data_IF_934745113959
#
_entry.id   IF_934745113959
#
_cell.length_a   1.000
_cell.length_b   1.000
_cell.length_c   1.000
_cell.angle_alpha   90.00
_cell.angle_beta   90.00
_cell.angle_gamma   90.00
#
_symmetry.space_group_name_H-M   'P 1'
#
loop_
_entity.id
_entity.type
_entity.pdbx_description
1 polymer ?
2 polymer ?
3 non-polymer ?
4 non-polymer ?
5 water ?
#
# COMPACT_ATOMS: atom_id res chain seq x y z
N UNK A 4 6.27 4.56 16.73
CA UNK A 4 6.56 4.09 15.38
C UNK A 4 5.35 3.49 14.67
N UNK A 5 4.71 2.51 15.32
CA UNK A 5 3.51 1.91 14.74
C UNK A 5 2.50 2.99 14.38
N UNK A 6 2.43 4.03 15.21
CA UNK A 6 1.56 5.15 14.93
C UNK A 6 2.05 5.96 13.73
N UNK A 7 3.36 6.08 13.56
CA UNK A 7 3.90 6.77 12.39
C UNK A 7 3.45 6.10 11.09
N UNK A 8 3.62 4.80 10.99
CA UNK A 8 3.38 4.13 9.73
C UNK A 8 1.88 3.98 9.51
N UNK A 9 1.10 3.86 10.59
CA UNK A 9 -0.35 3.85 10.45
C UNK A 9 -0.88 5.20 9.99
N UNK A 10 -0.30 6.30 10.51
CA UNK A 10 -0.71 7.63 10.07
C UNK A 10 -0.43 7.80 8.58
N UNK A 11 0.71 7.30 8.13
CA UNK A 11 1.04 7.38 6.72
C UNK A 11 0.05 6.58 5.89
N UNK A 12 -0.25 5.35 6.31
CA UNK A 12 -1.16 4.50 5.55
C UNK A 12 -2.54 5.15 5.42
N UNK A 13 -3.08 5.69 6.52
CA UNK A 13 -4.42 6.30 6.44
C UNK A 13 -4.38 7.57 5.60
N UNK A 14 -3.36 8.41 5.75
CA UNK A 14 -3.28 9.61 4.91
C UNK A 14 -3.19 9.22 3.45
N UNK A 15 -2.36 8.24 3.14
CA UNK A 15 -2.27 7.74 1.77
C UNK A 15 -3.65 7.35 1.26
N UNK A 16 -4.35 6.55 2.05
CA UNK A 16 -5.65 6.06 1.61
C UNK A 16 -6.65 7.20 1.40
N UNK A 17 -6.69 8.16 2.34
CA UNK A 17 -7.58 9.31 2.19
C UNK A 17 -7.26 10.11 0.94
N UNK A 18 -5.97 10.32 0.63
CA UNK A 18 -5.63 11.12 -0.55
C UNK A 18 -6.04 10.37 -1.82
N UNK A 19 -5.76 9.08 -1.87
CA UNK A 19 -6.10 8.29 -3.05
C UNK A 19 -7.60 8.22 -3.26
N UNK A 20 -8.34 8.04 -2.17
CA UNK A 20 -9.80 8.06 -2.26
C UNK A 20 -10.32 9.40 -2.77
N UNK A 21 -9.76 10.49 -2.26
CA UNK A 21 -10.22 11.81 -2.67
C UNK A 21 -9.83 12.12 -4.11
N UNK A 22 -8.70 11.62 -4.57
CA UNK A 22 -8.20 11.90 -5.91
C UNK A 22 -8.79 10.99 -6.98
N UNK A 23 -9.50 9.96 -6.59
CA UNK A 23 -10.08 9.00 -7.54
C UNK A 23 -11.53 8.78 -7.18
N UNK A 24 -12.35 9.84 -7.23
CA UNK A 24 -13.75 9.69 -6.84
C UNK A 24 -14.46 8.62 -7.65
N UNK A 25 -15.35 7.88 -6.98
CA UNK A 25 -16.24 6.88 -7.58
C UNK A 25 -15.47 5.74 -8.25
N UNK A 26 -14.22 5.54 -7.85
CA UNK A 26 -13.32 4.55 -8.43
C UNK A 26 -12.78 3.66 -7.31
N UNK A 27 -12.61 2.38 -7.62
CA UNK A 27 -11.97 1.46 -6.68
C UNK A 27 -10.55 1.92 -6.37
N UNK A 28 -10.09 1.64 -5.16
CA UNK A 28 -8.77 2.03 -4.72
C UNK A 28 -8.11 0.83 -4.07
N UNK A 29 -6.83 0.65 -4.34
CA UNK A 29 -6.10 -0.38 -3.59
C UNK A 29 -4.62 -0.07 -3.61
N UNK A 30 -3.97 -0.13 -2.45
CA UNK A 30 -2.55 0.19 -2.41
C UNK A 30 -1.93 -0.60 -1.29
N UNK A 31 -0.61 -0.64 -1.31
CA UNK A 31 0.18 -1.15 -0.17
C UNK A 31 0.99 -0.02 0.44
N UNK A 32 0.58 0.49 1.60
CA UNK A 32 1.38 1.53 2.24
C UNK A 32 2.79 1.08 2.59
N UNK A 33 2.96 -0.18 2.99
CA UNK A 33 4.27 -0.76 3.31
C UNK A 33 5.19 -0.73 2.09
N UNK A 34 4.66 -1.02 0.92
CA UNK A 34 5.48 -1.01 -0.28
C UNK A 34 5.93 0.40 -0.63
N UNK A 35 5.00 1.35 -0.59
CA UNK A 35 5.31 2.74 -0.90
C UNK A 35 6.30 3.30 0.12
N UNK A 36 6.06 3.04 1.41
CA UNK A 36 6.99 3.58 2.42
C UNK A 36 8.38 2.93 2.32
N UNK A 37 8.48 1.66 1.95
CA UNK A 37 9.78 1.04 1.76
C UNK A 37 10.54 1.75 0.63
N UNK A 38 9.89 1.98 -0.51
CA UNK A 38 10.55 2.68 -1.60
C UNK A 38 10.96 4.10 -1.19
N UNK A 39 10.06 4.82 -0.54
CA UNK A 39 10.36 6.19 -0.11
C UNK A 39 11.48 6.22 0.94
N UNK A 40 11.51 5.23 1.82
CA UNK A 40 12.56 5.18 2.83
C UNK A 40 13.94 4.92 2.23
N UNK A 41 14.01 4.10 1.18
CA UNK A 41 15.29 3.90 0.53
C UNK A 41 15.78 5.22 -0.08
N UNK A 42 14.88 6.01 -0.67
CA UNK A 42 15.27 7.34 -1.14
C UNK A 42 15.79 8.18 0.03
N UNK A 43 15.07 8.13 1.17
CA UNK A 43 15.46 8.92 2.34
C UNK A 43 16.88 8.61 2.76
N UNK A 44 17.28 7.34 2.64
CA UNK A 44 18.63 6.97 3.04
C UNK A 44 19.69 7.65 2.18
N UNK A 45 19.33 8.13 0.98
CA UNK A 45 20.26 8.83 0.13
C UNK A 45 20.05 10.32 0.02
N UNK A 46 19.18 10.90 0.84
CA UNK A 46 18.81 12.31 0.76
C UNK A 46 19.43 13.08 1.91
N UNK A 47 19.52 14.39 1.74
CA UNK A 47 20.06 15.26 2.77
C UNK A 47 19.25 16.54 2.83
N UNK A 48 19.44 17.29 3.92
CA UNK A 48 18.84 18.60 4.03
C UNK A 48 17.33 18.57 3.98
N UNK A 49 16.75 19.57 3.30
CA UNK A 49 15.31 19.72 3.27
C UNK A 49 14.66 18.65 2.41
N UNK A 50 15.37 18.14 1.41
CA UNK A 50 14.90 17.01 0.64
C UNK A 50 14.61 15.84 1.57
N UNK A 51 15.55 15.55 2.47
CA UNK A 51 15.35 14.46 3.42
C UNK A 51 14.27 14.80 4.44
N UNK A 52 14.26 16.04 4.94
CA UNK A 52 13.30 16.35 6.00
C UNK A 52 11.87 16.22 5.50
N UNK A 53 11.59 16.67 4.27
CA UNK A 53 10.27 16.54 3.72
C UNK A 53 9.86 15.09 3.59
N UNK A 54 10.78 14.21 3.20
CA UNK A 54 10.40 12.81 3.08
C UNK A 54 10.16 12.18 4.44
N UNK A 55 11.02 12.48 5.41
CA UNK A 55 10.80 11.95 6.75
C UNK A 55 9.46 12.40 7.31
N UNK A 56 9.12 13.68 7.13
CA UNK A 56 7.85 14.15 7.68
C UNK A 56 6.65 13.56 6.94
N UNK A 57 6.77 13.34 5.62
CA UNK A 57 5.73 12.61 4.93
C UNK A 57 5.47 11.26 5.59
N UNK A 58 6.54 10.60 6.07
CA UNK A 58 6.41 9.31 6.75
C UNK A 58 6.08 9.43 8.24
N UNK A 59 5.80 10.65 8.71
CA UNK A 59 5.45 10.92 10.09
C UNK A 59 6.63 10.68 11.01
N UNK A 60 7.83 10.87 10.49
CA UNK A 60 9.08 10.76 11.25
C UNK A 60 9.61 12.19 11.40
N UNK A 61 9.31 12.80 12.53
CA UNK A 61 9.45 14.25 12.67
C UNK A 61 10.70 14.67 13.40
N UNK A 62 11.43 13.70 13.97
CA UNK A 62 12.71 13.95 14.63
C UNK A 62 13.75 12.97 14.12
N UNK A 63 15.02 13.37 14.21
CA UNK A 63 16.15 12.51 13.89
C UNK A 63 16.05 11.18 14.63
N UNK A 64 15.67 11.24 15.91
CA UNK A 64 15.45 10.05 16.73
C UNK A 64 14.43 9.12 16.11
N UNK A 65 13.34 9.68 15.62
CA UNK A 65 12.26 8.89 15.02
C UNK A 65 12.71 8.21 13.74
N UNK A 66 13.52 8.90 12.94
CA UNK A 66 14.11 8.30 11.75
C UNK A 66 15.00 7.13 12.14
N UNK A 67 15.93 7.33 13.08
CA UNK A 67 16.85 6.25 13.42
C UNK A 67 16.14 5.06 14.00
N UNK A 68 15.15 5.29 14.87
CA UNK A 68 14.40 4.20 15.44
C UNK A 68 13.63 3.43 14.37
N UNK A 69 13.05 4.15 13.39
CA UNK A 69 12.30 3.47 12.34
C UNK A 69 13.20 2.50 11.57
N UNK A 70 14.37 2.95 11.17
CA UNK A 70 15.29 2.07 10.44
C UNK A 70 15.83 0.97 11.32
N UNK A 71 16.28 1.29 12.54
CA UNK A 71 16.78 0.23 13.41
C UNK A 71 15.71 -0.82 13.71
N UNK A 72 14.43 -0.42 13.79
CA UNK A 72 13.40 -1.40 14.09
C UNK A 72 13.24 -2.44 12.98
N UNK A 73 13.57 -2.08 11.74
CA UNK A 73 13.57 -3.07 10.66
C UNK A 73 14.52 -4.24 10.94
N UNK A 74 15.57 -4.01 11.75
CA UNK A 74 16.59 -5.02 12.00
C UNK A 74 16.12 -6.13 12.94
N UNK A 75 14.83 -6.22 13.26
CA UNK A 75 14.36 -7.22 14.21
C UNK A 75 13.02 -7.84 13.77
N UNK A 84 -0.10 -19.41 5.36
CA UNK A 84 -0.09 -18.26 4.48
C UNK A 84 1.32 -17.87 4.01
N UNK A 85 1.36 -17.11 2.90
CA UNK A 85 2.57 -16.56 2.35
C UNK A 85 2.55 -15.05 2.53
N UNK A 86 3.63 -14.48 3.06
CA UNK A 86 3.84 -13.05 3.10
C UNK A 86 5.29 -12.76 2.81
N UNK A 87 5.57 -12.10 1.70
CA UNK A 87 6.99 -11.86 1.40
C UNK A 87 7.18 -10.50 0.75
N UNK A 88 8.28 -9.86 1.14
CA UNK A 88 8.67 -8.57 0.61
C UNK A 88 10.05 -8.71 0.01
N UNK A 89 10.32 -7.91 -1.02
CA UNK A 89 11.62 -7.91 -1.70
C UNK A 89 11.92 -6.47 -2.12
N UNK A 90 13.16 -6.07 -1.93
CA UNK A 90 13.66 -4.78 -2.34
C UNK A 90 14.90 -4.97 -3.17
N UNK A 91 15.05 -4.11 -4.17
CA UNK A 91 16.21 -4.15 -5.04
C UNK A 91 16.49 -2.77 -5.61
N UNK A 92 17.77 -2.50 -5.83
CA UNK A 92 18.21 -1.30 -6.49
C UNK A 92 18.75 -1.68 -7.86
N UNK A 93 18.53 -0.83 -8.85
CA UNK A 93 19.00 -1.04 -10.21
C UNK A 93 19.73 0.22 -10.63
N UNK A 94 21.03 0.11 -10.89
CA UNK A 94 21.89 1.28 -11.04
C UNK A 94 22.62 1.32 -12.38
N UNK A 95 22.75 2.51 -12.94
CA UNK A 95 23.47 2.66 -14.18
C UNK A 95 24.87 2.10 -14.02
N UNK A 96 25.25 1.20 -14.92
CA UNK A 96 26.50 0.46 -14.76
C UNK A 96 27.75 1.33 -14.89
N UNK A 97 27.67 2.48 -15.55
CA UNK A 97 28.81 3.37 -15.63
C UNK A 97 28.85 4.40 -14.50
N UNK A 98 27.99 4.28 -13.50
CA UNK A 98 28.00 5.16 -12.34
C UNK A 98 28.48 4.39 -11.12
N UNK A 99 28.89 5.15 -10.11
CA UNK A 99 29.19 4.63 -8.79
C UNK A 99 28.25 5.28 -7.78
N UNK A 100 27.80 4.50 -6.83
CA UNK A 100 26.95 4.98 -5.77
C UNK A 100 27.70 4.84 -4.47
N UNK A 101 27.42 5.72 -3.53
CA UNK A 101 28.19 5.75 -2.31
C UNK A 101 28.06 4.44 -1.56
N UNK A 102 29.19 3.98 -1.02
CA UNK A 102 29.21 2.73 -0.26
C UNK A 102 28.26 2.78 0.94
N UNK A 103 28.19 3.93 1.62
CA UNK A 103 27.35 4.01 2.81
C UNK A 103 25.87 3.86 2.44
N UNK A 104 25.49 4.38 1.28
CA UNK A 104 24.11 4.22 0.82
C UNK A 104 23.78 2.77 0.48
N UNK A 105 24.67 2.10 -0.27
CA UNK A 105 24.44 0.70 -0.63
C UNK A 105 24.41 -0.18 0.60
N UNK A 106 25.31 0.09 1.55
CA UNK A 106 25.33 -0.64 2.81
C UNK A 106 24.04 -0.48 3.59
N UNK A 107 23.48 0.75 3.63
CA UNK A 107 22.26 0.98 4.38
C UNK A 107 21.06 0.29 3.71
N UNK A 108 20.95 0.37 2.38
CA UNK A 108 19.87 -0.33 1.70
C UNK A 108 19.98 -1.83 1.87
N UNK A 109 21.20 -2.37 1.93
CA UNK A 109 21.39 -3.80 2.16
C UNK A 109 21.00 -4.18 3.57
N UNK A 110 21.46 -3.40 4.54
CA UNK A 110 21.22 -3.74 5.94
C UNK A 110 19.75 -3.64 6.30
N UNK A 111 19.09 -2.57 5.89
CA UNK A 111 17.73 -2.31 6.35
C UNK A 111 16.67 -2.94 5.46
N UNK A 112 16.94 -3.13 4.18
CA UNK A 112 15.91 -3.62 3.25
C UNK A 112 16.35 -4.86 2.52
N UNK A 113 17.54 -5.39 2.81
CA UNK A 113 18.12 -6.53 2.10
C UNK A 113 18.15 -6.26 0.59
N UNK A 114 18.37 -5.01 0.22
CA UNK A 114 18.41 -4.62 -1.16
C UNK A 114 19.85 -4.67 -1.66
N UNK A 115 20.10 -5.47 -2.70
CA UNK A 115 21.31 -5.39 -3.49
C UNK A 115 21.12 -4.51 -4.72
N UNK A 116 22.23 -4.05 -5.29
CA UNK A 116 22.21 -3.22 -6.48
C UNK A 116 22.58 -4.08 -7.68
N UNK A 117 21.69 -4.15 -8.65
CA UNK A 117 21.95 -4.80 -9.94
C UNK A 117 22.27 -3.72 -10.96
N UNK A 118 23.32 -3.92 -11.71
CA UNK A 118 23.71 -2.94 -12.71
C UNK A 118 23.00 -3.17 -14.03
N UNK A 119 22.56 -2.07 -14.61
CA UNK A 119 21.90 -2.07 -15.91
C UNK A 119 22.48 -0.94 -16.76
N UNK A 120 22.30 -1.06 -18.08
CA UNK A 120 22.67 0.04 -18.96
C UNK A 120 21.42 0.85 -19.30
N UNK A 121 21.11 1.83 -18.44
CA UNK A 121 20.03 2.75 -18.76
C UNK A 121 20.40 3.65 -19.92
N UNK A 122 21.68 4.01 -20.03
CA UNK A 122 22.12 4.99 -21.04
C UNK A 122 22.03 4.42 -22.44
N UNK A 123 22.27 3.13 -22.61
CA UNK A 123 22.33 2.49 -23.92
C UNK A 123 21.26 1.47 -24.17
N UNK A 124 20.59 0.98 -23.13
CA UNK A 124 19.60 -0.08 -23.28
C UNK A 124 18.43 0.17 -22.32
N UNK A 125 17.87 1.38 -22.39
CA UNK A 125 16.81 1.77 -21.47
C UNK A 125 15.64 0.79 -21.52
N UNK A 126 15.24 0.34 -22.71
CA UNK A 126 14.05 -0.49 -22.80
C UNK A 126 14.30 -1.90 -22.28
N UNK A 127 15.44 -2.49 -22.61
CA UNK A 127 15.80 -3.78 -22.04
C UNK A 127 15.92 -3.67 -20.52
N UNK A 128 16.42 -2.53 -20.02
CA UNK A 128 16.53 -2.34 -18.58
C UNK A 128 15.14 -2.27 -17.94
N UNK A 129 14.21 -1.57 -18.58
CA UNK A 129 12.85 -1.50 -18.05
C UNK A 129 12.22 -2.89 -17.99
N UNK A 130 12.36 -3.63 -19.06
CA UNK A 130 11.82 -4.99 -19.13
C UNK A 130 12.41 -5.87 -18.05
N UNK A 131 13.72 -5.72 -17.78
CA UNK A 131 14.38 -6.54 -16.76
C UNK A 131 13.80 -6.25 -15.37
N UNK A 132 13.63 -4.96 -15.03
CA UNK A 132 13.05 -4.62 -13.74
C UNK A 132 11.62 -5.13 -13.65
N UNK A 133 10.83 -4.93 -14.71
CA UNK A 133 9.44 -5.37 -14.68
C UNK A 133 9.34 -6.89 -14.57
N UNK A 134 10.26 -7.61 -15.19
CA UNK A 134 10.29 -9.05 -15.04
C UNK A 134 10.66 -9.45 -13.62
N UNK A 135 11.62 -8.74 -13.01
CA UNK A 135 11.93 -9.04 -11.61
C UNK A 135 10.70 -8.87 -10.70
N UNK A 136 9.95 -7.79 -10.90
CA UNK A 136 8.76 -7.52 -10.09
C UNK A 136 7.71 -8.61 -10.31
N UNK A 137 7.53 -9.00 -11.56
CA UNK A 137 6.57 -10.06 -11.85
C UNK A 137 6.92 -11.33 -11.10
N UNK A 138 8.20 -11.71 -11.10
CA UNK A 138 8.59 -12.92 -10.40
C UNK A 138 8.28 -12.84 -8.91
N UNK A 139 8.61 -11.69 -8.31
CA UNK A 139 8.43 -11.50 -6.89
C UNK A 139 6.96 -11.35 -6.51
N UNK A 140 6.07 -11.10 -7.48
CA UNK A 140 4.64 -10.99 -7.17
C UNK A 140 3.84 -12.15 -7.76
N UNK A 141 4.50 -13.25 -8.08
CA UNK A 141 3.82 -14.43 -8.64
C UNK A 141 3.07 -14.10 -9.91
N UNK A 142 3.63 -13.21 -10.71
CA UNK A 142 2.97 -12.79 -11.92
C UNK A 142 1.84 -11.79 -11.76
N UNK A 143 1.55 -11.31 -10.54
CA UNK A 143 0.36 -10.49 -10.39
C UNK A 143 0.62 -9.04 -10.77
N UNK A 144 1.84 -8.57 -10.69
CA UNK A 144 2.18 -7.19 -11.04
C UNK A 144 3.10 -7.24 -12.25
N UNK A 145 2.54 -7.04 -13.41
CA UNK A 145 3.29 -6.96 -14.64
C UNK A 145 3.36 -5.51 -15.07
N UNK A 146 4.42 -5.20 -15.79
CA UNK A 146 4.68 -3.87 -16.30
C UNK A 146 4.49 -2.78 -15.23
N UNK A 147 5.20 -2.95 -14.10
CA UNK A 147 5.21 -1.86 -13.12
C UNK A 147 5.64 -0.54 -13.73
N UNK A 148 6.80 -0.52 -14.37
CA UNK A 148 7.32 0.68 -14.99
C UNK A 148 6.71 0.84 -16.37
N UNK A 149 5.97 1.90 -16.63
CA UNK A 149 5.37 2.08 -17.95
C UNK A 149 6.40 2.57 -18.96
N UNK A 150 6.00 2.55 -20.22
CA UNK A 150 6.84 3.05 -21.29
C UNK A 150 7.26 4.48 -21.01
N UNK A 151 8.51 4.80 -21.32
CA UNK A 151 9.13 6.10 -21.14
C UNK A 151 9.35 6.48 -19.67
N UNK A 152 9.10 5.59 -18.72
CA UNK A 152 9.50 5.93 -17.36
C UNK A 152 10.99 5.70 -17.12
N UNK A 153 11.66 4.99 -18.02
CA UNK A 153 13.09 4.73 -18.01
C UNK A 153 13.67 5.31 -19.29
N UNK A 154 14.68 6.18 -19.17
CA UNK A 154 15.26 6.77 -20.38
C UNK A 154 16.73 7.06 -20.15
N UNK A 155 17.36 7.71 -21.15
CA UNK A 155 18.81 7.85 -21.13
C UNK A 155 19.31 8.57 -19.88
N UNK A 156 18.46 9.36 -19.21
CA UNK A 156 18.86 10.06 -17.99
C UNK A 156 18.65 9.25 -16.73
N UNK A 157 18.02 8.09 -16.81
CA UNK A 157 17.79 7.29 -15.62
C UNK A 157 19.14 6.85 -15.07
N UNK A 158 19.31 6.95 -13.76
CA UNK A 158 20.54 6.50 -13.10
C UNK A 158 20.31 5.45 -12.02
N UNK A 159 19.18 5.47 -11.32
CA UNK A 159 18.95 4.53 -10.23
C UNK A 159 17.46 4.29 -10.10
N UNK A 160 17.05 3.02 -9.97
CA UNK A 160 15.64 2.66 -9.74
C UNK A 160 15.59 1.87 -8.45
N UNK A 161 14.79 2.33 -7.51
CA UNK A 161 14.60 1.67 -6.23
C UNK A 161 13.25 1.00 -6.26
N UNK A 162 13.20 -0.30 -5.95
CA UNK A 162 12.00 -1.09 -6.18
C UNK A 162 11.68 -1.92 -4.96
N UNK A 163 10.43 -1.91 -4.56
CA UNK A 163 9.88 -2.82 -3.57
C UNK A 163 8.77 -3.64 -4.21
N UNK A 164 8.67 -4.91 -3.83
CA UNK A 164 7.54 -5.76 -4.21
C UNK A 164 7.06 -6.52 -2.97
N UNK A 165 5.75 -6.73 -2.89
CA UNK A 165 5.16 -7.45 -1.77
C UNK A 165 4.14 -8.44 -2.30
N UNK A 166 4.07 -9.60 -1.65
CA UNK A 166 3.13 -10.63 -2.07
C UNK A 166 2.52 -11.29 -0.84
N UNK A 167 1.21 -11.46 -0.88
CA UNK A 167 0.49 -12.08 0.23
C UNK A 167 -0.52 -13.05 -0.36
N UNK A 168 -0.62 -14.23 0.26
CA UNK A 168 -1.73 -15.15 -0.04
C UNK A 168 -2.07 -15.88 1.23
N UNK A 169 -3.33 -15.82 1.61
CA UNK A 169 -3.78 -16.44 2.86
C UNK A 169 -5.15 -17.03 2.70
N UNK A 170 -5.39 -18.10 3.42
CA UNK A 170 -6.72 -18.71 3.52
C UNK A 170 -7.44 -18.11 4.69
N UNK A 171 -8.76 -18.02 4.57
CA UNK A 171 -9.57 -17.57 5.69
C UNK A 171 -9.42 -18.53 6.86
N UNK A 172 -9.46 -17.98 8.06
CA UNK A 172 -9.66 -18.79 9.23
C UNK A 172 -11.03 -19.47 9.19
N UNK A 173 -12.07 -18.78 8.72
CA UNK A 173 -13.39 -19.36 8.50
C UNK A 173 -13.81 -19.09 7.06
N UNK A 174 -13.53 -20.00 6.15
CA UNK A 174 -13.84 -19.73 4.74
C UNK A 174 -15.33 -19.79 4.49
N UNK A 175 -15.72 -19.12 3.43
CA UNK A 175 -17.08 -19.16 2.96
C UNK A 175 -17.29 -20.41 2.11
N UNK A 176 -18.53 -20.95 2.18
CA UNK A 176 -18.95 -22.09 1.35
C UNK A 176 -19.49 -21.52 0.05
N UNK A 177 -18.84 -21.87 -1.07
CA UNK A 177 -19.24 -21.35 -2.37
C UNK A 177 -20.69 -21.69 -2.73
N UNK A 178 -21.23 -22.77 -2.18
CA UNK A 178 -22.65 -23.07 -2.39
C UNK A 178 -23.55 -21.86 -2.19
N UNK A 179 -23.26 -21.01 -1.20
CA UNK A 179 -24.14 -19.92 -0.77
C UNK A 179 -23.77 -18.58 -1.37
N UNK A 180 -22.82 -18.56 -2.30
CA UNK A 180 -22.53 -17.35 -3.06
C UNK A 180 -23.58 -17.14 -4.13
N UNK A 181 -24.12 -15.93 -4.21
CA UNK A 181 -25.19 -15.64 -5.14
C UNK A 181 -25.05 -14.22 -5.63
N UNK A 182 -25.54 -14.00 -6.84
CA UNK A 182 -25.55 -12.68 -7.43
C UNK A 182 -26.54 -11.79 -6.72
N UNK A 183 -26.10 -10.61 -6.35
CA UNK A 183 -26.94 -9.64 -5.68
C UNK A 183 -26.62 -8.25 -6.18
N UNK A 184 -27.54 -7.30 -6.02
CA UNK A 184 -27.25 -5.92 -6.42
C UNK A 184 -26.29 -5.24 -5.47
N UNK A 185 -25.35 -4.52 -6.04
CA UNK A 185 -24.44 -3.67 -5.30
C UNK A 185 -24.74 -2.23 -5.67
N UNK A 186 -25.00 -1.39 -4.69
CA UNK A 186 -25.42 -0.02 -4.92
C UNK A 186 -24.18 0.85 -5.10
N UNK A 187 -23.80 1.10 -6.34
CA UNK A 187 -22.61 1.95 -6.54
C UNK A 187 -22.91 3.41 -6.25
N UNK A 188 -24.16 3.81 -6.30
CA UNK A 188 -24.58 5.13 -5.82
C UNK A 188 -26.10 5.06 -5.65
N UNK A 189 -26.72 6.20 -5.37
CA UNK A 189 -28.14 6.18 -5.03
C UNK A 189 -29.01 5.70 -6.19
N UNK A 190 -28.60 5.95 -7.43
CA UNK A 190 -29.42 5.67 -8.60
C UNK A 190 -28.94 4.50 -9.44
N UNK A 191 -27.79 3.91 -9.13
CA UNK A 191 -27.24 2.84 -9.95
C UNK A 191 -26.89 1.64 -9.09
N UNK A 192 -27.14 0.45 -9.62
CA UNK A 192 -26.81 -0.80 -8.95
C UNK A 192 -26.19 -1.70 -9.99
N UNK A 193 -25.21 -2.50 -9.56
CA UNK A 193 -24.54 -3.46 -10.42
C UNK A 193 -24.44 -4.80 -9.70
N UNK A 194 -24.50 -5.90 -10.44
CA UNK A 194 -24.45 -7.22 -9.80
C UNK A 194 -23.06 -7.57 -9.29
N UNK A 195 -23.03 -8.21 -8.12
CA UNK A 195 -21.81 -8.80 -7.59
C UNK A 195 -22.13 -10.21 -7.14
N UNK A 196 -21.09 -11.05 -7.11
CA UNK A 196 -21.20 -12.35 -6.45
C UNK A 196 -20.97 -12.12 -4.97
N UNK A 197 -22.00 -12.34 -4.19
CA UNK A 197 -21.96 -12.08 -2.76
C UNK A 197 -21.79 -13.39 -2.00
N UNK A 198 -20.72 -13.48 -1.22
CA UNK A 198 -20.43 -14.64 -0.38
C UNK A 198 -21.27 -14.52 0.88
N UNK A 199 -21.55 -15.66 1.52
CA UNK A 199 -22.40 -15.63 2.69
C UNK A 199 -21.93 -16.62 3.74
N UNK A 200 -21.91 -16.16 5.00
CA UNK A 200 -21.75 -17.14 6.07
C UNK A 200 -22.18 -16.49 7.37
N UNK A 201 -22.74 -17.31 8.27
CA UNK A 201 -23.02 -16.87 9.63
C UNK A 201 -21.97 -17.49 10.53
N UNK A 202 -21.20 -16.65 11.22
CA UNK A 202 -20.10 -17.16 12.06
C UNK A 202 -19.78 -16.12 13.12
N UNK A 203 -18.89 -16.49 14.03
CA UNK A 203 -18.51 -15.57 15.09
C UNK A 203 -17.25 -14.80 14.68
N UNK A 204 -17.38 -13.49 14.61
CA UNK A 204 -16.31 -12.61 14.21
C UNK A 204 -16.28 -11.43 15.16
N UNK A 205 -15.14 -10.78 15.23
CA UNK A 205 -15.06 -9.52 15.93
C UNK A 205 -15.69 -8.43 15.07
N UNK A 206 -16.53 -7.63 15.69
CA UNK A 206 -17.40 -6.69 15.00
C UNK A 206 -17.65 -5.52 15.93
N UNK A 207 -17.51 -4.33 15.38
CA UNK A 207 -17.74 -3.07 16.08
C UNK A 207 -18.81 -2.28 15.38
N UNK A 208 -19.68 -1.65 16.16
CA UNK A 208 -20.55 -0.60 15.64
C UNK A 208 -19.95 0.73 16.08
N UNK A 209 -19.68 1.60 15.12
CA UNK A 209 -18.94 2.83 15.39
C UNK A 209 -19.94 3.96 15.29
N UNK A 210 -20.41 4.42 16.46
CA UNK A 210 -21.44 5.43 16.48
C UNK A 210 -21.00 6.74 15.92
N UNK A 211 -19.71 7.08 16.12
CA UNK A 211 -19.22 8.41 15.74
C UNK A 211 -19.41 8.68 14.26
N UNK A 212 -19.18 7.66 13.43
CA UNK A 212 -19.24 7.82 11.98
C UNK A 212 -20.35 7.00 11.36
N UNK A 213 -21.15 6.31 12.16
CA UNK A 213 -22.30 5.53 11.68
C UNK A 213 -21.85 4.42 10.70
N UNK A 214 -21.00 3.54 11.20
CA UNK A 214 -20.43 2.50 10.37
C UNK A 214 -20.23 1.26 11.20
N UNK A 215 -20.00 0.14 10.52
CA UNK A 215 -19.64 -1.10 11.16
C UNK A 215 -18.24 -1.50 10.71
N UNK A 216 -17.51 -2.15 11.60
CA UNK A 216 -16.15 -2.62 11.34
C UNK A 216 -16.08 -4.10 11.64
N UNK A 217 -15.81 -4.89 10.62
CA UNK A 217 -15.69 -6.34 10.74
C UNK A 217 -14.27 -6.79 10.53
N UNK A 218 -13.85 -7.76 11.34
CA UNK A 218 -12.57 -8.41 11.21
C UNK A 218 -12.77 -9.83 10.75
N UNK A 219 -12.13 -10.20 9.62
CA UNK A 219 -12.12 -11.57 9.12
C UNK A 219 -10.68 -12.05 9.19
N UNK A 220 -10.33 -12.92 10.12
CA UNK A 220 -8.94 -13.36 10.22
C UNK A 220 -8.57 -14.36 9.15
N UNK A 221 -7.30 -14.34 8.80
CA UNK A 221 -6.67 -15.36 7.98
C UNK A 221 -6.18 -16.48 8.90
N UNK A 222 -5.78 -17.58 8.29
CA UNK A 222 -5.47 -18.77 9.06
C UNK A 222 -4.25 -18.49 9.94
N UNK A 223 -4.31 -18.95 11.18
CA UNK A 223 -3.32 -18.68 12.22
C UNK A 223 -3.68 -17.37 12.93
N UNK A 224 -4.53 -16.56 12.30
CA UNK A 224 -4.93 -15.26 12.84
C UNK A 224 -3.75 -14.31 13.03
N UNK A 225 -2.68 -14.49 12.25
CA UNK A 225 -1.60 -13.52 12.26
C UNK A 225 -2.01 -12.25 11.52
N UNK A 226 -2.73 -12.41 10.39
CA UNK A 226 -3.23 -11.30 9.59
C UNK A 226 -4.76 -11.36 9.56
N UNK A 227 -5.38 -10.21 9.32
CA UNK A 227 -6.82 -10.07 9.23
C UNK A 227 -7.20 -9.13 8.10
N UNK A 228 -8.41 -9.34 7.57
CA UNK A 228 -9.06 -8.32 6.74
C UNK A 228 -10.03 -7.53 7.60
N UNK A 229 -9.89 -6.22 7.62
CA UNK A 229 -10.84 -5.34 8.27
C UNK A 229 -11.68 -4.67 7.19
N UNK A 230 -12.98 -4.65 7.38
CA UNK A 230 -13.92 -4.04 6.44
C UNK A 230 -14.72 -2.98 7.18
N UNK A 231 -14.64 -1.75 6.70
CA UNK A 231 -15.34 -0.60 7.26
C UNK A 231 -16.50 -0.25 6.35
N UNK A 232 -17.70 -0.52 6.82
CA UNK A 232 -18.94 -0.43 6.05
C UNK A 232 -19.86 0.62 6.63
N UNK A 233 -20.10 1.72 5.92
CA UNK A 233 -21.05 2.72 6.42
C UNK A 233 -22.45 2.14 6.55
N UNK A 234 -23.19 2.61 7.55
CA UNK A 234 -24.62 2.30 7.61
C UNK A 234 -25.35 2.77 6.35
N UNK A 235 -26.52 2.18 6.10
CA UNK A 235 -27.10 2.16 4.76
C UNK A 235 -27.47 3.53 4.18
N UNK A 236 -27.66 4.56 4.99
CA UNK A 236 -27.86 5.89 4.39
C UNK A 236 -26.69 6.84 4.46
N UNK A 237 -25.50 6.37 4.83
CA UNK A 237 -24.35 7.22 5.11
C UNK A 237 -23.42 7.19 3.92
N UNK A 238 -23.00 8.36 3.44
CA UNK A 238 -22.08 8.41 2.32
C UNK A 238 -20.67 8.01 2.78
N UNK A 239 -20.01 7.15 2.01
CA UNK A 239 -18.69 6.68 2.43
C UNK A 239 -17.72 7.85 2.56
N UNK A 240 -17.86 8.87 1.73
CA UNK A 240 -16.98 10.02 1.83
C UNK A 240 -17.03 10.68 3.20
N UNK A 241 -18.14 10.61 3.93
CA UNK A 241 -18.13 11.19 5.27
C UNK A 241 -17.29 10.34 6.22
N UNK A 242 -17.28 9.03 6.00
CA UNK A 242 -16.43 8.17 6.82
C UNK A 242 -14.97 8.40 6.46
N UNK A 243 -14.67 8.54 5.15
CA UNK A 243 -13.29 8.79 4.74
C UNK A 243 -12.73 10.07 5.37
N UNK A 244 -13.53 11.14 5.41
CA UNK A 244 -13.05 12.40 5.98
C UNK A 244 -12.80 12.28 7.48
N UNK A 245 -13.68 11.58 8.20
CA UNK A 245 -13.52 11.40 9.64
C UNK A 245 -12.36 10.46 9.99
N UNK A 246 -11.97 9.59 9.08
CA UNK A 246 -11.03 8.52 9.43
C UNK A 246 -9.66 9.08 9.80
N UNK A 247 -9.08 8.53 10.89
CA UNK A 247 -7.70 8.72 11.27
C UNK A 247 -7.19 7.39 11.79
N UNK A 248 -5.87 7.26 11.83
CA UNK A 248 -5.29 6.01 12.32
C UNK A 248 -5.57 5.83 13.81
N UNK A 249 -5.61 6.92 14.57
CA UNK A 249 -5.91 6.80 15.99
C UNK A 249 -7.35 6.33 16.23
N UNK A 250 -8.31 6.86 15.47
CA UNK A 250 -9.69 6.40 15.58
C UNK A 250 -9.80 4.94 15.16
N UNK A 251 -9.23 4.61 14.00
CA UNK A 251 -9.30 3.23 13.52
C UNK A 251 -8.74 2.27 14.54
N UNK A 252 -7.62 2.62 15.18
CA UNK A 252 -7.06 1.77 16.24
C UNK A 252 -8.00 1.64 17.42
N UNK A 253 -8.63 2.72 17.83
CA UNK A 253 -9.59 2.62 18.92
C UNK A 253 -10.73 1.65 18.56
N UNK A 254 -11.24 1.74 17.33
CA UNK A 254 -12.40 0.96 16.93
C UNK A 254 -12.11 -0.53 16.85
N UNK A 255 -10.84 -0.94 16.82
CA UNK A 255 -10.46 -2.35 16.78
C UNK A 255 -10.17 -2.91 18.17
N UNK A 256 -10.21 -2.08 19.20
CA UNK A 256 -9.94 -2.54 20.54
C UNK A 256 -11.08 -3.45 21.04
N UNK A 257 -10.79 -4.34 21.99
CA UNK A 257 -11.81 -5.31 22.44
C UNK A 257 -13.08 -4.67 22.96
N UNK A 258 -13.03 -3.44 23.46
CA UNK A 258 -14.24 -2.83 23.96
C UNK A 258 -15.18 -2.39 22.84
N UNK A 259 -14.64 -2.10 21.67
CA UNK A 259 -15.43 -1.68 20.48
C UNK A 259 -15.68 -2.88 19.57
N UNK A 260 -14.65 -3.65 19.22
CA UNK A 260 -14.74 -4.74 18.24
C UNK A 260 -14.76 -6.05 19.01
N UNK A 261 -15.96 -6.50 19.37
CA UNK A 261 -16.13 -7.68 20.21
C UNK A 261 -16.66 -8.87 19.40
N UNK A 262 -16.30 -10.08 19.85
CA UNK A 262 -16.76 -11.29 19.20
C UNK A 262 -18.29 -11.31 19.19
N UNK A 263 -18.85 -11.56 17.99
CA UNK A 263 -20.27 -11.44 17.74
C UNK A 263 -20.65 -12.45 16.68
N UNK A 264 -21.75 -13.18 16.90
CA UNK A 264 -22.32 -14.01 15.85
C UNK A 264 -23.01 -13.09 14.84
N UNK A 265 -22.62 -13.17 13.59
CA UNK A 265 -23.06 -12.17 12.64
C UNK A 265 -23.23 -12.83 11.28
N UNK A 266 -24.27 -12.42 10.57
CA UNK A 266 -24.44 -12.82 9.18
C UNK A 266 -23.63 -11.89 8.32
N UNK A 267 -22.67 -12.45 7.59
CA UNK A 267 -21.77 -11.68 6.76
C UNK A 267 -22.08 -11.92 5.30
N UNK A 268 -22.33 -10.85 4.58
CA UNK A 268 -22.39 -10.89 3.13
C UNK A 268 -21.28 -9.99 2.61
N UNK A 269 -20.33 -10.59 1.90
CA UNK A 269 -19.17 -9.89 1.41
C UNK A 269 -18.97 -10.25 -0.05
N UNK A 270 -18.78 -9.28 -0.94
CA UNK A 270 -18.54 -9.63 -2.34
C UNK A 270 -17.20 -10.29 -2.55
N UNK A 271 -17.21 -11.26 -3.48
CA UNK A 271 -16.01 -11.69 -4.19
C UNK A 271 -15.59 -10.58 -5.12
N UNK A 272 -14.30 -10.28 -5.16
CA UNK A 272 -13.91 -9.23 -6.08
C UNK A 272 -12.42 -9.32 -6.36
N UNK A 273 -12.03 -8.72 -7.48
CA UNK A 273 -10.63 -8.65 -7.89
C UNK A 273 -10.37 -7.24 -8.42
N UNK A 274 -9.37 -6.57 -7.88
CA UNK A 274 -8.99 -5.22 -8.27
C UNK A 274 -7.55 -5.21 -8.75
N UNK A 275 -7.28 -4.35 -9.74
CA UNK A 275 -5.90 -4.08 -10.17
C UNK A 275 -5.79 -2.58 -10.37
N UNK A 276 -4.91 -1.92 -9.67
CA UNK A 276 -4.86 -0.47 -9.73
C UNK A 276 -3.42 -0.07 -10.02
N UNK A 277 -3.25 1.15 -10.53
CA UNK A 277 -1.89 1.66 -10.70
C UNK A 277 -1.94 3.17 -10.58
N UNK A 278 -0.85 3.72 -10.04
CA UNK A 278 -0.81 5.12 -9.59
C UNK A 278 0.51 5.74 -9.99
N UNK A 279 0.42 6.96 -10.49
CA UNK A 279 1.55 7.90 -10.46
C UNK A 279 1.52 8.62 -9.12
N UNK A 280 2.57 8.48 -8.33
CA UNK A 280 2.52 8.92 -6.94
C UNK A 280 2.98 10.35 -6.75
N UNK A 281 3.37 11.06 -7.80
CA UNK A 281 3.96 12.39 -7.58
C UNK A 281 2.95 13.32 -6.91
N UNK A 282 1.71 13.37 -7.38
CA UNK A 282 0.74 14.28 -6.76
C UNK A 282 0.46 13.91 -5.31
N UNK A 283 0.47 12.60 -4.98
CA UNK A 283 0.29 12.17 -3.59
C UNK A 283 1.42 12.69 -2.72
N UNK A 284 2.66 12.44 -3.12
CA UNK A 284 3.78 12.86 -2.30
C UNK A 284 3.83 14.36 -2.15
N UNK A 285 3.42 15.11 -3.17
CA UNK A 285 3.33 16.56 -3.03
C UNK A 285 2.31 16.93 -1.95
N UNK A 286 1.15 16.26 -1.92
CA UNK A 286 0.17 16.47 -0.87
C UNK A 286 0.81 16.32 0.51
N UNK A 287 1.71 15.35 0.63
CA UNK A 287 2.37 15.09 1.90
C UNK A 287 3.57 15.99 2.14
N UNK A 288 3.82 16.93 1.24
CA UNK A 288 4.87 17.91 1.41
C UNK A 288 6.20 17.64 0.74
N UNK A 289 6.31 16.59 -0.06
CA UNK A 289 7.57 16.29 -0.72
C UNK A 289 7.61 17.07 -2.03
N UNK A 290 8.49 18.05 -2.11
CA UNK A 290 8.54 18.91 -3.28
C UNK A 290 9.96 18.98 -3.82
N UNK A 291 10.93 19.15 -2.91
CA UNK A 291 12.31 19.40 -3.32
C UNK A 291 12.88 18.24 -4.14
N UNK A 292 12.58 17.00 -3.74
CA UNK A 292 13.17 15.83 -4.38
C UNK A 292 12.86 15.78 -5.87
N UNK A 293 11.79 16.43 -6.29
CA UNK A 293 11.36 16.42 -7.68
C UNK A 293 11.96 17.55 -8.51
N UNK A 294 12.65 18.50 -7.89
CA UNK A 294 12.91 19.80 -8.50
C UNK A 294 14.40 19.90 -8.82
N UNK A 295 14.71 20.08 -10.10
CA UNK A 295 16.08 20.29 -10.53
C UNK A 295 16.67 21.46 -9.75
N UNK A 296 17.84 21.24 -9.17
CA UNK A 296 18.53 22.25 -8.38
C UNK A 296 18.23 22.18 -6.91
N UNK A 297 17.00 21.87 -6.55
CA UNK A 297 16.65 21.77 -5.14
C UNK A 297 16.87 20.37 -4.58
N UNK A 298 16.66 19.33 -5.38
CA UNK A 298 16.83 17.98 -4.87
C UNK A 298 18.24 17.80 -4.36
N UNK A 299 18.37 17.27 -3.17
CA UNK A 299 19.67 16.90 -2.62
C UNK A 299 19.67 15.40 -2.36
N UNK A 300 20.19 14.62 -3.31
CA UNK A 300 20.38 13.19 -3.18
C UNK A 300 21.86 12.84 -3.07
N UNK A 301 22.62 13.70 -2.39
CA UNK A 301 24.06 13.56 -2.38
C UNK A 301 24.53 12.49 -1.42
N UNK A 302 23.63 11.89 -0.68
CA UNK A 302 24.05 10.72 0.08
C UNK A 302 23.96 9.44 -0.76
N UNK A 303 23.45 9.50 -2.00
CA UNK A 303 23.49 8.31 -2.83
C UNK A 303 24.67 8.28 -3.77
N UNK A 304 25.09 9.46 -4.21
CA UNK A 304 26.10 9.60 -5.25
C UNK A 304 26.83 10.92 -5.06
N UNK A 305 28.09 10.93 -5.45
CA UNK A 305 28.84 12.18 -5.53
C UNK A 305 28.47 13.01 -6.76
N UNK A 306 27.96 12.37 -7.81
CA UNK A 306 27.18 13.10 -8.80
C UNK A 306 26.07 13.85 -8.08
N UNK A 307 25.82 15.09 -8.47
CA UNK A 307 24.91 15.90 -7.67
C UNK A 307 24.02 16.77 -8.54
N UNK A 308 23.62 16.26 -9.71
CA UNK A 308 22.43 16.78 -10.35
C UNK A 308 21.40 15.66 -10.49
N UNK A 309 21.19 14.90 -9.42
CA UNK A 309 20.13 13.88 -9.39
C UNK A 309 18.82 14.44 -8.84
N UNK A 310 17.73 13.99 -9.42
CA UNK A 310 16.41 14.27 -8.88
C UNK A 310 15.52 13.07 -9.07
N UNK A 311 14.40 13.10 -8.36
CA UNK A 311 13.36 12.09 -8.45
C UNK A 311 12.46 12.39 -9.63
N UNK A 312 12.52 11.57 -10.69
CA UNK A 312 11.77 11.83 -11.90
C UNK A 312 10.42 11.09 -11.96
N UNK A 313 10.27 9.95 -11.30
CA UNK A 313 9.00 9.21 -11.38
C UNK A 313 8.89 8.27 -10.18
N UNK A 314 7.66 8.11 -9.71
CA UNK A 314 7.35 7.23 -8.57
C UNK A 314 6.03 6.56 -8.93
N UNK A 315 6.06 5.25 -9.15
CA UNK A 315 4.89 4.51 -9.58
C UNK A 315 4.57 3.42 -8.55
N UNK A 316 3.28 3.10 -8.47
CA UNK A 316 2.75 2.08 -7.57
C UNK A 316 1.71 1.30 -8.34
N UNK A 317 1.79 -0.04 -8.27
CA UNK A 317 0.82 -0.93 -8.90
C UNK A 317 0.43 -1.99 -7.88
N UNK A 318 -0.84 -2.37 -7.87
CA UNK A 318 -1.38 -3.29 -6.88
C UNK A 318 -2.42 -4.24 -7.49
N UNK A 319 -2.67 -5.31 -6.74
CA UNK A 319 -3.53 -6.41 -7.16
C UNK A 319 -4.16 -7.02 -5.91
N UNK A 320 -5.46 -7.29 -5.93
CA UNK A 320 -6.04 -8.10 -4.86
C UNK A 320 -7.17 -8.96 -5.41
N UNK A 321 -7.29 -10.16 -4.87
CA UNK A 321 -8.40 -11.05 -5.17
C UNK A 321 -8.94 -11.60 -3.87
N UNK A 322 -10.21 -11.38 -3.62
CA UNK A 322 -10.92 -11.89 -2.44
C UNK A 322 -11.97 -12.87 -2.94
N UNK A 323 -11.99 -14.08 -2.39
CA UNK A 323 -12.98 -15.07 -2.78
C UNK A 323 -13.29 -15.94 -1.57
N UNK A 324 -13.95 -17.09 -1.80
CA UNK A 324 -14.47 -17.89 -0.69
C UNK A 324 -13.37 -18.57 0.11
N UNK A 325 -12.23 -18.87 -0.53
CA UNK A 325 -11.11 -19.53 0.15
C UNK A 325 -10.20 -18.59 0.92
N UNK A 326 -10.07 -17.33 0.49
CA UNK A 326 -9.10 -16.47 1.12
C UNK A 326 -8.87 -15.21 0.33
N UNK A 327 -7.61 -14.76 0.34
CA UNK A 327 -7.22 -13.52 -0.32
C UNK A 327 -5.81 -13.68 -0.86
N UNK A 328 -5.59 -13.11 -2.05
CA UNK A 328 -4.28 -12.97 -2.67
C UNK A 328 -4.06 -11.50 -2.99
N UNK A 329 -2.94 -10.94 -2.56
CA UNK A 329 -2.70 -9.52 -2.80
C UNK A 329 -1.23 -9.31 -3.13
N UNK A 330 -0.97 -8.35 -4.00
CA UNK A 330 0.39 -8.04 -4.36
C UNK A 330 0.51 -6.57 -4.69
N UNK A 331 1.72 -6.04 -4.53
CA UNK A 331 1.94 -4.66 -4.94
C UNK A 331 3.43 -4.46 -5.17
N UNK A 332 3.74 -3.41 -5.92
CA UNK A 332 5.11 -3.04 -6.14
C UNK A 332 5.18 -1.53 -6.33
N UNK A 333 6.33 -0.99 -5.99
CA UNK A 333 6.59 0.45 -6.01
C UNK A 333 7.96 0.65 -6.60
N UNK A 334 8.08 1.57 -7.55
CA UNK A 334 9.37 1.89 -8.12
C UNK A 334 9.61 3.39 -8.13
N UNK A 335 10.81 3.80 -7.72
CA UNK A 335 11.25 5.18 -7.75
C UNK A 335 12.35 5.29 -8.80
N UNK A 336 12.20 6.20 -9.73
CA UNK A 336 13.22 6.47 -10.74
C UNK A 336 13.97 7.75 -10.36
N UNK A 337 15.28 7.63 -10.16
CA UNK A 337 16.16 8.78 -9.96
C UNK A 337 16.94 9.03 -11.23
N UNK A 338 16.97 10.28 -11.66
CA UNK A 338 17.54 10.60 -12.95
C UNK A 338 18.53 11.74 -12.86
N UNK A 339 19.39 11.82 -13.87
CA UNK A 339 20.37 12.90 -13.97
C UNK A 339 19.70 14.10 -14.60
N UNK A 340 19.64 15.20 -13.87
CA UNK A 340 19.10 16.43 -14.41
C UNK A 340 20.20 17.45 -14.66
N UNK B 6 -33.12 -10.19 12.22
CA UNK B 6 -33.15 -9.61 13.57
C UNK B 6 -31.74 -9.45 14.16
N UNK B 7 -30.92 -10.52 14.11
CA UNK B 7 -29.62 -10.51 14.72
C UNK B 7 -28.63 -9.60 13.97
N UNK B 8 -27.38 -9.58 14.46
CA UNK B 8 -26.37 -8.74 13.80
C UNK B 8 -26.17 -9.18 12.35
N UNK B 9 -26.09 -8.19 11.46
CA UNK B 9 -25.91 -8.40 10.02
C UNK B 9 -24.88 -7.43 9.46
N UNK B 10 -23.98 -7.93 8.67
CA UNK B 10 -22.96 -7.12 8.01
C UNK B 10 -23.14 -7.36 6.51
N UNK B 11 -23.81 -6.44 5.83
CA UNK B 11 -24.20 -6.68 4.43
C UNK B 11 -23.46 -5.68 3.56
N UNK B 12 -22.33 -6.12 2.96
CA UNK B 12 -21.45 -5.20 2.23
C UNK B 12 -21.85 -5.11 0.77
N UNK B 13 -23.05 -4.56 0.55
CA UNK B 13 -23.63 -4.37 -0.77
C UNK B 13 -23.63 -2.89 -1.18
N UNK B 14 -22.75 -2.10 -0.59
CA UNK B 14 -22.50 -0.73 -1.00
C UNK B 14 -21.07 -0.39 -0.61
N UNK B 15 -20.56 0.76 -1.05
CA UNK B 15 -19.09 0.96 -0.97
C UNK B 15 -18.55 0.87 0.45
N UNK B 16 -17.34 0.30 0.55
CA UNK B 16 -16.70 0.18 1.85
C UNK B 16 -15.18 0.34 1.69
N UNK B 17 -14.53 0.56 2.81
CA UNK B 17 -13.09 0.57 2.91
C UNK B 17 -12.65 -0.77 3.48
N UNK B 18 -11.40 -1.15 3.17
CA UNK B 18 -10.90 -2.38 3.74
C UNK B 18 -9.40 -2.32 3.89
N UNK B 19 -8.91 -3.20 4.75
CA UNK B 19 -7.54 -3.15 5.21
C UNK B 19 -7.06 -4.57 5.45
N UNK B 20 -5.88 -4.91 4.94
CA UNK B 20 -5.20 -6.13 5.33
C UNK B 20 -4.16 -5.72 6.35
N UNK B 21 -4.32 -6.23 7.57
CA UNK B 21 -3.52 -5.83 8.71
C UNK B 21 -2.73 -7.01 9.27
N UNK B 22 -1.47 -6.74 9.61
CA UNK B 22 -0.69 -7.65 10.45
C UNK B 22 -1.06 -7.36 11.90
N UNK B 23 -1.66 -8.35 12.57
CA UNK B 23 -2.34 -8.04 13.83
C UNK B 23 -1.34 -7.76 14.95
N UNK B 24 -0.35 -8.63 15.14
CA UNK B 24 0.60 -8.40 16.22
C UNK B 24 1.29 -7.04 16.07
N UNK B 25 1.76 -6.74 14.86
CA UNK B 25 2.42 -5.47 14.60
C UNK B 25 1.47 -4.28 14.49
N UNK B 26 0.15 -4.50 14.44
CA UNK B 26 -0.80 -3.43 14.13
C UNK B 26 -0.41 -2.64 12.87
N UNK B 27 -0.02 -3.35 11.82
CA UNK B 27 0.49 -2.74 10.62
C UNK B 27 -0.49 -2.94 9.47
N UNK B 28 -0.84 -1.85 8.80
CA UNK B 28 -1.65 -1.89 7.59
C UNK B 28 -0.74 -2.23 6.40
N UNK B 29 -0.87 -3.43 5.87
CA UNK B 29 -0.08 -3.94 4.78
C UNK B 29 -0.67 -3.54 3.44
N UNK B 30 -1.99 -3.55 3.33
CA UNK B 30 -2.69 -3.14 2.14
C UNK B 30 -3.97 -2.45 2.59
N UNK B 31 -4.47 -1.51 1.78
CA UNK B 31 -5.78 -0.95 2.07
C UNK B 31 -6.43 -0.43 0.80
N UNK B 32 -7.73 -0.23 0.87
CA UNK B 32 -8.40 0.12 -0.35
C UNK B 32 -9.84 0.50 -0.14
N UNK B 33 -10.50 0.73 -1.27
CA UNK B 33 -11.92 1.06 -1.29
C UNK B 33 -12.55 0.22 -2.37
N UNK B 34 -13.62 -0.51 -2.04
CA UNK B 34 -14.41 -1.20 -3.04
C UNK B 34 -15.64 -0.35 -3.35
N UNK B 35 -15.63 0.31 -4.51
CA UNK B 35 -16.68 1.23 -4.94
C UNK B 35 -17.59 0.63 -5.99
N UNK B 36 -17.11 -0.32 -6.80
CA UNK B 36 -17.98 -0.83 -7.85
C UNK B 36 -17.42 -2.09 -8.49
N UNK B 37 -18.26 -3.10 -8.71
CA UNK B 37 -17.81 -4.31 -9.41
C UNK B 37 -17.56 -4.10 -10.90
#
# INVERSE_FOLDING_TARGET
SETLSNASGTFAIRLLKILCQDNPSHNVFCSPVSISSALAMVLLGAKGNTATQMAQALSLNTEEDIHRAFQSLLTEVNKAGTQYLLRTANRLFGEKTCQFLSTFKESCLQFYHAELKELSFIRAAEESRKHINTWVSKKTEGKIEELLPGSSIDAETRLVLVNAIYFKGKWNEPFDETYTREMPFKINQEEQRPVQMMYQEATFKLAHVGEVRAQLLELPYARKELSLLVLLPDDGVELSTVEKSLTFEKLTAWTKPDCMKSTEVEVLLPKFKLQEDYDMESVLRHLGIVDAFQQGKADLSAMSAERDLCLSKFVHKSFVEVNEEGTEAAAASAVVIAAAG
RSLNESGPRFCADHPFLFFIRHNRANSILFCGRFSSP
#
